data_IF_207904511738
#
_entry.id   IF_207904511738
#
_cell.length_a   1.000
_cell.length_b   1.000
_cell.length_c   1.000
_cell.angle_alpha   90.00
_cell.angle_beta   90.00
_cell.angle_gamma   90.00
#
_symmetry.space_group_name_H-M   'P 1'
#
loop_
_entity.id
_entity.type
_entity.pdbx_description
1 polymer ?
#
# COMPACT_ATOMS: atom_id res chain seq x y z
N UNK A 1 5.30 14.83 -16.37
CA UNK A 1 5.76 15.21 -14.93
C UNK A 1 4.99 16.76 -14.98
N UNK A 2 5.51 17.69 -15.86
CA UNK A 2 5.34 18.92 -15.67
C UNK A 2 3.52 19.19 -15.79
N UNK A 3 3.47 18.36 -17.07
CA UNK A 3 1.67 18.59 -17.43
C UNK A 3 0.36 18.20 -16.11
N UNK A 4 1.13 17.25 -15.23
CA UNK A 4 0.25 16.21 -14.14
C UNK A 4 0.42 17.56 -13.27
N UNK A 5 1.25 17.82 -13.00
CA UNK A 5 1.80 18.88 -11.81
C UNK A 5 1.01 20.34 -12.24
N UNK A 6 1.07 20.40 -13.58
CA UNK A 6 -0.24 21.73 -14.00
C UNK A 6 -1.33 21.79 -13.95
N UNK A 7 -1.98 20.60 -13.81
CA UNK A 7 -3.36 20.19 -13.81
C UNK A 7 -3.67 19.81 -12.20
N UNK A 8 -2.96 19.74 -11.75
CA UNK A 8 -3.24 19.92 -10.45
C UNK A 8 -2.95 21.32 -9.79
N UNK A 9 -2.34 22.19 -10.36
CA UNK A 9 -2.29 23.26 -9.75
C UNK A 9 -3.35 24.48 -9.97
N UNK A 10 -3.99 23.68 -11.33
CA UNK A 10 -5.34 24.28 -11.47
C UNK A 10 -6.86 23.74 -11.22
N UNK A 11 -6.38 22.91 -10.90
CA UNK A 11 -7.57 22.05 -9.93
C UNK A 11 -7.47 22.93 -8.03
N UNK A 12 -6.78 22.97 -7.51
CA UNK A 12 -6.46 23.41 -6.06
C UNK A 12 -6.82 24.42 -6.26
N UNK A 13 -6.66 25.60 -7.80
CA UNK A 13 -7.64 26.80 -7.85
C UNK A 13 -8.75 26.38 -7.88
N UNK A 14 -9.49 25.80 -8.09
CA UNK A 14 -11.13 25.40 -7.83
C UNK A 14 -11.58 25.31 -6.40
N UNK A 15 -12.69 25.59 -5.99
CA UNK A 15 -13.12 25.81 -4.46
C UNK A 15 -12.75 24.84 -4.12
N UNK A 16 -12.72 24.57 -2.73
CA UNK A 16 -12.39 23.48 -1.69
C UNK A 16 -13.71 22.05 -1.78
N UNK A 17 -14.36 23.07 -2.15
CA UNK A 17 -15.74 21.91 -2.08
C UNK A 17 -15.46 20.67 -3.32
N UNK A 18 -15.18 21.35 -4.61
CA UNK A 18 -15.15 20.51 -5.59
C UNK A 18 -14.03 19.80 -5.55
N UNK A 19 -12.88 20.33 -4.90
CA UNK A 19 -11.53 19.23 -4.56
C UNK A 19 -11.51 18.04 -3.62
N UNK A 20 -12.69 18.42 -2.69
CA UNK A 20 -12.87 17.47 -2.05
C UNK A 20 -14.17 16.22 -2.50
N UNK A 21 -14.95 16.37 -3.16
CA UNK A 21 -15.84 15.68 -4.07
C UNK A 21 -14.77 14.52 -4.73
N UNK A 22 -13.65 15.52 -6.02
CA UNK A 22 -13.62 15.10 -6.88
C UNK A 22 -12.11 13.62 -5.80
N UNK A 23 -11.65 14.35 -4.83
CA UNK A 23 -10.68 13.13 -4.41
C UNK A 23 -11.50 11.76 -3.41
N UNK A 24 -12.52 12.42 -2.97
CA UNK A 24 -13.46 11.02 -2.54
C UNK A 24 -13.41 9.87 -3.88
N UNK A 25 -14.27 10.39 -4.68
CA UNK A 25 -14.20 9.42 -5.68
C UNK A 25 -13.08 9.01 -6.38
N UNK A 26 -11.52 9.68 -6.15
CA UNK A 26 -10.58 8.65 -6.64
C UNK A 26 -10.21 8.21 -6.22
N UNK A 27 -10.47 8.08 -4.77
CA UNK A 27 -10.24 7.09 -3.45
C UNK A 27 -10.74 6.05 -3.48
N UNK A 28 -12.10 6.19 -3.83
CA UNK A 28 -12.86 4.96 -4.04
C UNK A 28 -12.85 4.30 -4.55
N UNK A 29 -12.53 4.32 -6.08
CA UNK A 29 -12.06 3.57 -7.32
C UNK A 29 -10.56 2.94 -7.11
N UNK A 30 -9.80 3.20 -6.31
CA UNK A 30 -8.77 2.85 -5.81
C UNK A 30 -9.40 1.83 -4.50
N UNK A 31 -10.03 1.74 -3.75
CA UNK A 31 -10.00 0.20 -2.98
C UNK A 31 -11.21 -0.12 -3.90
N UNK A 32 -12.17 0.14 -4.68
CA UNK A 32 -12.34 -0.65 -5.73
C UNK A 32 -11.42 -1.95 -6.37
N UNK A 33 -10.34 -1.06 -7.09
CA UNK A 33 -9.26 -1.66 -7.66
C UNK A 33 -8.19 -2.92 -6.91
N UNK A 34 -8.07 -2.31 -5.56
CA UNK A 34 -7.42 -3.22 -4.65
C UNK A 34 -8.45 -4.82 -4.07
N UNK A 35 -9.51 -4.01 -4.17
CA UNK A 35 -10.65 -5.60 -3.65
C UNK A 35 -10.24 -6.37 -4.99
N UNK A 36 -10.90 -5.95 -6.35
CA UNK A 36 -10.62 -6.50 -7.91
C UNK A 36 -9.63 -7.41 -7.82
N UNK A 37 -8.67 -6.76 -7.74
CA UNK A 37 -6.99 -6.94 -7.74
C UNK A 37 -6.87 -8.61 -6.71
N UNK A 38 -7.30 -8.68 -5.23
CA UNK A 38 -7.52 -9.02 -4.26
C UNK A 38 -8.19 -10.73 -5.20
N UNK A 39 -9.46 -10.50 -5.07
CA UNK A 39 -10.61 -11.21 -5.86
C UNK A 39 -9.79 -12.16 -7.34
N UNK A 40 -9.53 -11.35 -8.12
CA UNK A 40 -8.54 -11.75 -9.21
C UNK A 40 -7.55 -12.52 -9.00
N UNK A 41 -6.44 -12.53 -8.21
CA UNK A 41 -5.54 -13.14 -7.30
C UNK A 41 -5.95 -14.18 -6.99
N UNK A 42 -6.95 -14.31 -6.18
CA UNK A 42 -7.42 -15.61 -5.56
C UNK A 42 -7.78 -16.53 -6.49
N UNK A 43 -8.74 -16.20 -7.96
CA UNK A 43 -9.60 -16.96 -8.52
C UNK A 43 -8.18 -17.47 -9.84
N UNK A 44 -7.42 -16.70 -9.86
CA UNK A 44 -6.00 -17.41 -10.79
C UNK A 44 -5.14 -18.51 -9.74
N UNK A 45 -4.93 -18.23 -8.87
CA UNK A 45 -4.62 -19.36 -7.75
C UNK A 45 -4.88 -20.11 -7.62
N UNK A 46 -6.02 -20.32 -7.80
CA UNK A 46 -7.60 -21.59 -7.62
C UNK A 46 -7.49 -22.12 -9.09
N UNK A 47 -6.52 -21.74 -9.92
CA UNK A 47 -6.89 -22.17 -11.68
C UNK A 47 -7.68 -21.64 -12.55
N UNK A 48 -8.19 -20.42 -12.22
CA UNK A 48 -9.27 -19.76 -13.53
C UNK A 48 -8.03 -18.95 -14.21
N UNK A 49 -7.06 -19.62 -14.58
CA UNK A 49 -6.21 -19.19 -15.58
C UNK A 49 -6.63 -19.91 -16.59
N UNK A 50 -6.67 -19.25 -17.94
CA UNK A 50 -6.74 -19.76 -19.36
C UNK A 50 -5.75 -20.95 -19.84
N UNK A 51 -4.98 -21.44 -18.92
CA UNK A 51 -4.36 -22.98 -18.61
C UNK A 51 -5.13 -24.00 -17.57
N UNK A 52 -6.24 -23.16 -16.71
CA UNK A 52 -7.06 -24.02 -16.17
C UNK A 52 -5.90 -25.17 -15.17
N UNK A 53 -4.66 -24.62 -14.92
CA UNK A 53 -3.53 -24.77 -14.15
C UNK A 53 -3.77 -24.20 -12.25
N UNK A 54 -3.89 -25.05 -11.64
CA UNK A 54 -3.38 -24.28 -10.09
C UNK A 54 -2.37 -24.47 -9.71
N UNK A 55 -1.92 -22.77 -9.79
CA UNK A 55 -0.58 -22.39 -9.13
C UNK A 55 -0.40 -22.20 -8.28
N UNK A 56 -1.14 -22.05 -7.19
CA UNK A 56 -1.16 -22.08 -5.89
C UNK A 56 0.21 -22.01 -4.66
N UNK A 57 0.87 -22.79 -4.36
CA UNK A 57 1.89 -23.11 -3.66
C UNK A 57 3.07 -23.85 -4.73
N UNK A 58 2.98 -23.85 -5.66
CA UNK A 58 4.04 -24.13 -6.46
C UNK A 58 5.39 -23.55 -6.75
N UNK A 59 5.42 -22.11 -6.75
CA UNK A 59 6.57 -21.19 -7.34
C UNK A 59 7.22 -20.70 -5.24
N UNK A 60 6.72 -21.36 -4.66
CA UNK A 60 6.96 -21.36 -3.50
C UNK A 60 8.58 -21.94 -2.86
N UNK A 61 9.08 -22.88 -3.81
CA UNK A 61 10.05 -23.36 -4.05
C UNK A 61 11.44 -22.61 -4.31
N UNK A 62 12.56 -22.75 -4.03
CA UNK A 62 13.71 -21.98 -4.87
C UNK A 62 13.82 -22.34 -6.23
N UNK A 63 14.01 -22.12 -7.14
CA UNK A 63 15.04 -20.41 -6.53
C UNK A 63 13.68 -18.92 -6.36
N UNK A 64 12.63 -19.62 -6.93
CA UNK A 64 11.53 -18.28 -7.05
C UNK A 64 10.55 -18.12 -5.85
N UNK A 65 11.37 -18.97 -4.35
CA UNK A 65 10.47 -18.56 -3.26
C UNK A 65 10.92 -17.57 -2.58
N UNK A 66 10.04 -17.08 -1.52
CA UNK A 66 10.07 -15.95 -0.66
C UNK A 66 11.15 -15.55 0.19
N UNK A 67 12.51 -16.73 -0.27
CA UNK A 67 13.94 -16.51 0.37
C UNK A 67 14.70 -16.48 -0.89
N UNK A 68 14.36 -16.61 -1.96
CA UNK A 68 14.33 -16.42 -3.67
C UNK A 68 15.67 -15.80 -4.14
N UNK A 69 16.64 -16.58 -4.77
CA UNK A 69 18.23 -16.07 -5.18
C UNK A 69 17.72 -15.05 -6.53
N UNK A 70 16.77 -13.86 -6.59
CA UNK A 70 15.99 -12.82 -7.39
C UNK A 70 17.48 -11.90 -7.92
N UNK A 71 18.57 -12.27 -7.11
CA UNK A 71 20.01 -11.60 -7.41
C UNK A 71 21.12 -12.34 -7.67
N UNK A 72 20.81 -13.79 -7.89
CA UNK A 72 22.21 -14.52 -8.14
C UNK A 72 22.69 -14.27 -9.63
N UNK A 73 22.10 -13.76 -10.52
CA UNK A 73 22.65 -13.12 -11.84
C UNK A 73 23.30 -12.07 -11.72
N UNK A 74 23.30 -11.26 -10.75
CA UNK A 74 24.32 -10.34 -10.32
C UNK A 74 25.16 -10.30 -9.43
N UNK A 75 25.00 -11.89 -7.88
CA UNK A 75 26.19 -11.84 -7.34
C UNK A 75 26.41 -13.34 -7.00
N UNK A 76 27.52 -13.70 -7.53
CA UNK A 76 27.72 -15.41 -7.54
C UNK A 76 27.94 -15.82 -6.00
N UNK A 77 27.84 -15.20 -5.05
CA UNK A 77 27.72 -15.84 -3.76
C UNK A 77 26.21 -16.17 -3.52
N UNK A 78 25.71 -16.94 -3.01
CA UNK A 78 24.29 -16.96 -2.73
C UNK A 78 24.01 -16.62 -1.53
N UNK A 79 24.35 -16.67 -0.43
CA UNK A 79 24.30 -16.16 1.13
C UNK A 79 23.64 -14.55 0.96
N UNK A 80 24.85 -14.36 -0.04
CA UNK A 80 25.11 -12.49 -0.13
C UNK A 80 23.85 -12.02 -1.15
N UNK A 81 23.76 -12.76 -2.12
CA UNK A 81 22.80 -12.84 -2.81
C UNK A 81 21.23 -12.45 -2.37
N UNK A 82 20.69 -13.56 -1.16
CA UNK A 82 19.43 -13.61 -0.44
C UNK A 82 19.60 -12.29 0.50
N UNK A 83 20.47 -11.92 0.95
CA UNK A 83 21.04 -10.76 2.25
C UNK A 83 20.31 -9.57 1.36
N UNK A 84 20.97 -9.10 0.03
CA UNK A 84 21.09 -7.94 -0.27
C UNK A 84 19.14 -7.74 -1.13
N UNK A 85 18.95 -9.14 -1.40
CA UNK A 85 17.12 -9.06 -1.91
C UNK A 85 16.07 -8.62 -1.01
N UNK A 86 16.63 -9.43 0.35
CA UNK A 86 16.11 -8.71 1.49
C UNK A 86 15.92 -7.05 1.45
N UNK A 87 17.20 -7.01 2.19
CA UNK A 87 17.30 -5.61 2.06
C UNK A 87 16.93 -4.76 0.94
N UNK A 88 16.68 -5.23 -0.33
CA UNK A 88 16.34 -4.24 -1.58
C UNK A 88 14.83 -4.12 -1.48
N UNK A 89 13.99 -5.37 -1.47
CA UNK A 89 12.64 -5.22 -1.28
C UNK A 89 12.02 -4.80 0.36
N UNK A 90 12.70 -4.65 0.79
CA UNK A 90 12.76 -3.88 2.34
C UNK A 90 12.34 -2.19 2.25
N UNK A 91 13.35 -2.10 1.34
CA UNK A 91 13.76 -0.58 0.73
C UNK A 91 12.51 -0.47 -0.11
N UNK A 92 12.09 -1.06 -0.78
CA UNK A 92 11.26 -0.56 -1.89
C UNK A 92 9.49 -0.63 -0.63
N UNK A 93 9.66 -1.81 -0.08
CA UNK A 93 8.30 -1.74 0.79
C UNK A 93 8.29 -0.65 1.71
N UNK A 94 9.48 0.02 1.88
CA UNK A 94 9.10 1.70 2.71
C UNK A 94 8.73 2.41 2.04
N UNK A 95 8.84 2.57 0.73
CA UNK A 95 8.97 4.16 -0.11
C UNK A 95 7.71 3.53 -0.49
N UNK A 96 6.52 2.44 -0.39
CA UNK A 96 5.32 2.24 -0.88
C UNK A 96 4.46 2.42 0.33
N UNK A 97 4.80 2.80 1.73
CA UNK A 97 4.06 3.36 2.51
C UNK A 97 4.70 4.56 3.57
N UNK A 98 5.38 5.56 2.90
CA UNK A 98 5.64 6.67 2.76
C UNK A 98 4.13 7.55 2.57
N UNK A 99 3.90 8.42 3.30
CA UNK A 99 2.32 9.62 3.51
C UNK A 99 1.62 8.52 4.00
N UNK A 100 1.93 7.25 5.40
CA UNK A 100 1.24 7.27 6.20
C UNK A 100 0.99 7.75 7.71
N UNK A 101 1.97 8.27 7.77
CA UNK A 101 2.31 9.57 8.89
C UNK A 101 1.36 10.70 8.86
N UNK A 102 0.56 11.12 7.54
CA UNK A 102 -0.21 11.72 8.05
C UNK A 102 -1.84 11.94 8.30
N UNK A 103 -2.08 10.61 7.62
CA UNK A 103 -3.28 10.02 8.24
C UNK A 103 -3.17 9.51 10.28
N UNK A 104 -2.08 9.30 10.30
CA UNK A 104 -2.06 9.03 12.06
C UNK A 104 -1.85 10.60 12.57
N UNK A 105 -1.10 11.88 12.05
CA UNK A 105 -1.40 13.23 12.51
C UNK A 105 -2.97 13.75 12.21
N UNK A 106 -3.50 13.60 11.31
CA UNK A 106 -4.77 13.80 11.23
C UNK A 106 -5.86 12.98 12.15
N UNK A 107 -5.43 12.22 12.26
CA UNK A 107 -6.49 11.08 13.75
C UNK A 107 -5.80 11.91 14.61
N UNK A 108 -4.24 12.38 15.17
CA UNK A 108 -4.48 13.07 16.09
C UNK A 108 -5.02 14.64 16.50
N UNK A 109 -5.13 15.48 15.52
CA UNK A 109 -5.72 16.11 15.43
C UNK A 109 -7.53 16.46 15.23
N UNK A 110 -7.82 15.18 15.05
CA UNK A 110 -9.58 14.89 15.30
C UNK A 110 -10.38 15.27 16.68
N UNK A 111 -11.17 16.56 16.52
CA UNK A 111 -11.64 17.37 17.88
C UNK A 111 -12.19 15.75 18.36
N UNK A 112 -12.76 14.69 17.88
CA UNK A 112 -13.20 13.62 18.95
C UNK A 112 -12.17 12.80 19.61
N UNK A 113 -10.68 12.68 19.43
CA UNK A 113 -9.91 12.19 19.97
C UNK A 113 -9.48 13.14 21.62
N UNK A 114 -10.02 14.47 20.90
CA UNK A 114 -9.18 15.31 22.42
C UNK A 114 -10.70 15.22 23.23
N UNK A 115 -11.81 15.26 22.69
CA UNK A 115 -13.14 14.80 23.80
C UNK A 115 -13.15 14.01 24.63
N UNK A 116 -12.79 12.68 24.04
CA UNK A 116 -12.22 11.66 24.54
C UNK A 116 -11.49 11.27 25.94
N UNK A 117 -10.40 11.88 25.67
CA UNK A 117 -9.38 12.62 26.55
C UNK A 117 -10.12 13.18 27.55
N UNK A 118 -10.54 14.48 27.48
CA UNK A 118 -11.40 15.47 27.94
C UNK A 118 -12.23 14.96 28.82
N UNK A 119 -12.85 13.79 28.22
CA UNK A 119 -14.00 13.16 28.92
C UNK A 119 -13.73 12.56 30.23
N UNK A 120 -12.38 11.39 29.85
CA UNK A 120 -11.77 10.26 30.37
C UNK A 120 -11.08 11.47 31.97
N UNK A 121 -10.72 12.59 31.76
CA UNK A 121 -9.92 13.46 32.83
C UNK A 121 -11.22 13.96 33.82
N UNK A 122 -12.43 13.62 32.96
CA UNK A 122 -14.18 14.13 33.92
C UNK A 122 -14.58 13.41 34.48
N UNK A 123 -14.38 11.86 34.09
CA UNK A 123 -15.28 10.69 34.41
C UNK A 123 -14.46 9.68 35.39
N UNK A 124 -12.89 10.46 35.74
CA UNK A 124 -12.05 9.41 36.40
C UNK A 124 -11.27 11.03 37.73
N UNK A 125 -12.46 10.90 38.90
CA UNK A 125 -11.92 11.63 39.63
C UNK A 125 -11.77 10.17 40.90
N UNK A 126 -10.53 10.00 40.85
CA UNK A 126 -9.68 8.96 41.81
C UNK A 126 -8.22 9.21 42.22
#
# INVERSE_FOLDING_TARGET
MVIFIAFIFFVNLLGVRVFGELEFWFSSIKVIALIGLLLMGIIIDLGGNPKHDRIGFRYWKAPDGPMGSYLLDQVHDGPLAVFLGFWATLTNALFAYIGTELIGVTVGEARLFSLFVAFDLILVPG
#
